data_IF_652880040154
#
_entry.id   IF_652880040154
#
_cell.length_a   1.000
_cell.length_b   1.000
_cell.length_c   1.000
_cell.angle_alpha   90.00
_cell.angle_beta   90.00
_cell.angle_gamma   90.00
#
_symmetry.space_group_name_H-M   'P 1'
#
loop_
_entity.id
_entity.type
_entity.pdbx_description
1 polymer ?
#
# COMPACT_ATOMS: atom_id res chain seq x y z
N UNK A 1 0.02 -8.04 -20.14
CA UNK A 1 -0.23 -9.38 -18.74
C UNK A 1 1.04 -8.63 -17.26
N UNK A 2 0.46 -7.76 -16.88
CA UNK A 2 1.51 -6.83 -15.84
C UNK A 2 0.92 -6.72 -14.43
N UNK A 3 -0.56 -6.16 -14.50
CA UNK A 3 -0.89 -5.68 -13.51
C UNK A 3 -1.75 -7.19 -12.93
N UNK A 4 -1.31 -7.77 -13.54
CA UNK A 4 -2.28 -9.25 -12.66
C UNK A 4 -1.09 -9.70 -12.25
N UNK A 5 0.47 -9.39 -12.23
CA UNK A 5 1.57 -9.84 -11.04
C UNK A 5 1.10 -8.68 -9.89
N UNK A 6 0.94 -7.84 -9.81
CA UNK A 6 1.09 -7.32 -8.66
C UNK A 6 -0.28 -7.31 -7.94
N UNK A 7 -1.88 -7.68 -8.99
CA UNK A 7 -2.80 -8.39 -8.02
C UNK A 7 -2.27 -9.87 -7.64
N UNK A 8 -1.88 -10.61 -8.33
CA UNK A 8 -1.49 -11.76 -7.78
C UNK A 8 -0.64 -11.85 -6.77
N UNK A 9 0.48 -10.83 -6.78
CA UNK A 9 1.46 -10.75 -5.31
C UNK A 9 0.19 -10.63 -3.97
N UNK A 10 -0.47 -9.60 -4.16
CA UNK A 10 -1.45 -9.35 -3.31
C UNK A 10 -2.36 -9.93 -2.66
N UNK A 11 -3.11 -10.79 -3.97
CA UNK A 11 -3.56 -12.48 -3.87
C UNK A 11 -3.18 -13.41 -2.65
N UNK A 12 -1.47 -13.38 -3.15
CA UNK A 12 -0.21 -14.79 -2.98
C UNK A 12 -0.74 -14.41 -1.57
N UNK A 13 -0.41 -13.17 -1.24
CA UNK A 13 0.19 -12.71 0.17
C UNK A 13 -1.19 -12.73 1.11
N UNK A 14 -2.37 -12.96 0.18
CA UNK A 14 -3.98 -12.87 1.34
C UNK A 14 -4.30 -14.18 1.57
N UNK A 15 -3.98 -15.35 0.32
CA UNK A 15 -4.31 -16.79 0.26
C UNK A 15 -3.35 -17.34 0.61
N UNK A 16 -1.50 -17.51 0.08
CA UNK A 16 -0.77 -18.45 0.31
C UNK A 16 0.00 -18.54 1.00
N UNK A 17 0.21 -17.51 1.82
CA UNK A 17 0.98 -17.25 2.98
C UNK A 17 2.30 -17.26 3.24
N UNK A 18 3.05 -16.87 1.78
CA UNK A 18 4.03 -16.69 1.46
C UNK A 18 5.34 -15.83 2.30
N UNK A 19 6.17 -16.07 3.03
CA UNK A 19 6.95 -15.49 3.58
C UNK A 19 6.39 -14.33 3.60
N UNK A 20 6.35 -13.63 5.18
CA UNK A 20 5.24 -12.56 5.69
C UNK A 20 6.32 -11.25 5.38
N UNK A 21 7.61 -11.89 5.78
CA UNK A 21 8.41 -10.40 5.26
C UNK A 21 8.70 -9.69 4.51
N UNK A 22 9.22 -10.51 3.76
CA UNK A 22 9.08 -10.10 2.07
C UNK A 22 8.34 -8.73 1.54
N UNK A 23 7.03 -9.38 1.53
CA UNK A 23 6.05 -8.74 0.67
C UNK A 23 5.49 -7.62 1.93
N UNK A 24 5.58 -7.40 2.87
CA UNK A 24 4.56 -6.88 4.22
C UNK A 24 5.54 -5.44 4.17
N UNK A 25 7.07 -5.69 3.83
CA UNK A 25 8.08 -4.33 3.60
C UNK A 25 7.35 -3.56 2.87
N UNK A 26 7.11 -3.87 1.57
CA UNK A 26 7.10 -3.03 0.43
C UNK A 26 5.11 -2.19 0.39
N UNK A 27 4.50 -3.43 1.04
CA UNK A 27 3.31 -3.03 1.25
C UNK A 27 3.28 -1.48 2.61
N UNK A 28 3.85 -1.86 3.38
CA UNK A 28 4.22 -0.36 4.50
C UNK A 28 4.83 0.75 3.47
N UNK A 29 5.30 0.16 2.47
CA UNK A 29 6.19 1.35 1.86
C UNK A 29 5.21 2.30 1.29
N UNK A 30 4.48 1.73 0.44
CA UNK A 30 3.50 2.20 -0.61
C UNK A 30 2.26 2.67 0.60
N UNK A 31 1.58 1.80 1.32
CA UNK A 31 0.57 2.56 2.39
C UNK A 31 1.46 4.39 2.91
N UNK A 32 2.70 3.88 3.28
CA UNK A 32 3.26 5.22 3.44
C UNK A 32 3.62 6.20 2.78
N UNK A 33 3.58 5.81 1.74
CA UNK A 33 3.86 6.70 0.78
C UNK A 33 2.18 7.13 0.33
N UNK A 34 1.22 6.62 0.04
CA UNK A 34 0.27 7.26 0.10
C UNK A 34 -0.50 8.23 1.31
N UNK A 35 -0.12 7.67 2.56
CA UNK A 35 -0.40 8.99 3.85
C UNK A 35 0.31 10.23 3.63
N UNK A 36 1.39 9.62 3.28
CA UNK A 36 2.43 11.03 3.36
C UNK A 36 1.97 12.05 2.46
N UNK A 37 1.21 12.51 1.31
CA UNK A 37 0.87 12.85 0.41
C UNK A 37 2.30 13.18 -0.84
N UNK A 38 3.26 12.83 -0.71
CA UNK A 38 4.12 12.75 -1.19
C UNK A 38 4.20 12.24 -2.43
N UNK A 39 4.30 12.65 -3.69
CA UNK A 39 3.99 11.86 -4.88
C UNK A 39 5.27 11.07 -5.20
N UNK A 40 6.47 11.65 -5.30
CA UNK A 40 7.73 11.44 -5.65
C UNK A 40 8.36 10.52 -4.76
N UNK A 41 7.85 10.23 -3.61
CA UNK A 41 8.23 8.97 -2.40
C UNK A 41 7.28 7.93 -2.98
N UNK A 42 5.62 8.10 -3.10
CA UNK A 42 5.08 7.42 -3.68
C UNK A 42 5.45 6.77 -4.75
N UNK A 43 6.18 7.14 -5.78
CA UNK A 43 6.45 6.84 -6.80
C UNK A 43 7.64 5.67 -6.75
N UNK A 44 8.65 6.49 -5.57
CA UNK A 44 9.56 5.77 -5.64
C UNK A 44 9.41 4.35 -5.18
N UNK A 45 8.62 4.15 -3.60
CA UNK A 45 8.37 2.61 -3.96
C UNK A 45 7.27 1.77 -4.52
N UNK A 46 6.91 2.56 -5.29
CA UNK A 46 6.22 2.01 -6.45
C UNK A 46 6.80 1.19 -7.74
N UNK A 47 8.10 1.99 -8.13
CA UNK A 47 9.00 1.57 -8.82
C UNK A 47 9.66 0.05 -8.83
N UNK A 48 10.21 -0.42 -7.94
CA UNK A 48 10.61 -1.94 -7.98
C UNK A 48 9.66 -2.95 -8.69
N UNK A 49 7.87 -2.32 -8.83
CA UNK A 49 7.39 -3.22 -9.49
C UNK A 49 6.72 -3.34 -10.79
N UNK A 50 7.29 -2.10 -11.58
CA UNK A 50 7.62 -1.74 -12.72
C UNK A 50 5.87 -1.17 -12.99
N UNK A 51 4.81 -0.29 -12.21
CA UNK A 51 3.96 -0.31 -12.59
C UNK A 51 3.58 0.52 -13.92
N UNK A 52 2.34 -0.03 -14.02
CA UNK A 52 1.62 0.76 -15.78
C UNK A 52 1.68 2.46 -15.20
N UNK A 53 1.30 2.84 -16.60
CA UNK A 53 1.27 4.67 -16.12
C UNK A 53 -0.48 4.74 -15.38
N UNK A 54 -1.41 3.77 -15.40
CA UNK A 54 -2.46 3.26 -15.27
C UNK A 54 -2.43 3.19 -13.67
N UNK A 55 -1.91 2.42 -13.02
CA UNK A 55 -1.04 1.49 -11.53
C UNK A 55 -0.89 2.64 -10.64
N UNK A 56 0.00 3.64 -11.75
CA UNK A 56 0.43 4.88 -11.04
C UNK A 56 -0.33 5.92 -10.31
N UNK A 57 -1.76 6.14 -11.07
CA UNK A 57 -2.30 6.96 -11.51
C UNK A 57 -3.64 6.41 -10.43
N UNK A 58 -3.69 5.26 -10.58
CA UNK A 58 -4.92 4.72 -9.74
C UNK A 58 -4.34 5.20 -8.17
N UNK A 59 -3.06 4.87 -7.81
CA UNK A 59 -2.06 4.77 -6.21
C UNK A 59 -2.54 6.30 -6.04
N UNK A 60 -2.03 7.16 -6.90
CA UNK A 60 -1.86 8.53 -7.17
C UNK A 60 -3.37 9.22 -6.64
N UNK A 61 -4.89 8.74 -7.16
CA UNK A 61 -5.62 8.91 -6.69
C UNK A 61 -6.18 8.44 -5.28
N UNK A 62 -5.79 7.56 -4.88
CA UNK A 62 -5.84 7.11 -3.43
C UNK A 62 -4.87 7.77 -2.52
N UNK A 63 -4.26 8.71 -2.84
CA UNK A 63 -3.40 9.40 -1.93
C UNK A 63 -4.04 10.97 -2.44
N UNK A 64 -4.98 10.82 -3.43
CA UNK A 64 -5.65 12.36 -3.17
C UNK A 64 -6.78 12.53 -2.28
N UNK A 65 -7.29 11.15 -2.30
CA UNK A 65 -8.59 11.20 -1.49
C UNK A 65 -7.77 11.82 0.19
N UNK A 66 -7.24 10.76 0.66
CA UNK A 66 -6.25 10.86 1.92
C UNK A 66 -6.03 12.88 2.31
N UNK A 67 -5.47 13.60 0.89
CA UNK A 67 -5.12 15.01 0.92
C UNK A 67 -6.04 15.58 0.97
N UNK A 68 -7.78 15.22 0.41
CA UNK A 68 -8.87 16.36 0.52
C UNK A 68 -9.89 15.84 1.67
N UNK A 69 -9.31 14.61 2.38
CA UNK A 69 -9.69 14.50 3.87
C UNK A 69 -8.74 15.26 5.13
N UNK A 70 -7.81 15.00 4.70
CA UNK A 70 -6.57 15.60 5.57
C UNK A 70 -6.17 14.87 6.60
N UNK A 71 -5.75 15.83 7.44
CA UNK A 71 -4.78 14.86 8.82
C UNK A 71 -6.03 13.42 9.49
N UNK A 72 -6.70 14.12 9.82
CA UNK A 72 -7.87 13.74 10.61
C UNK A 72 -8.33 11.75 9.83
N UNK A 73 -8.21 11.71 9.01
CA UNK A 73 -8.56 10.81 8.10
C UNK A 73 -7.19 9.66 8.24
N UNK A 74 -5.92 10.39 7.54
CA UNK A 74 -4.47 9.68 7.68
C UNK A 74 -4.34 8.97 8.73
N UNK A 75 -4.85 9.55 9.90
CA UNK A 75 -4.37 9.27 11.71
C UNK A 75 -5.54 8.01 11.81
N UNK A 76 -6.54 8.04 11.69
CA UNK A 76 -8.10 7.37 11.93
C UNK A 76 -7.50 5.82 11.19
N UNK A 77 -6.92 6.34 10.01
CA UNK A 77 -6.63 4.79 8.68
C UNK A 77 -5.23 4.14 9.62
N UNK A 78 -4.07 5.23 10.27
CA UNK A 78 -2.90 4.29 10.74
C UNK A 78 -3.22 3.82 12.01
N UNK A 79 -4.30 4.32 13.02
CA UNK A 79 -4.81 3.96 14.09
C UNK A 79 -5.51 2.26 13.90
N UNK A 80 -6.31 2.39 12.17
CA UNK A 80 -6.62 0.85 12.39
C UNK A 80 -6.00 -0.04 11.82
N UNK A 81 -4.84 0.15 11.10
CA UNK A 81 -3.60 -0.49 10.76
C UNK A 81 -3.13 -1.05 11.65
N UNK A 82 -2.73 -0.19 12.40
CA UNK A 82 -1.77 -0.45 14.16
C UNK A 82 -2.69 -1.66 15.26
N UNK A 83 -4.28 -1.46 14.62
CA UNK A 83 -5.26 -2.52 15.25
C UNK A 83 -5.48 -3.66 14.78
N UNK A 84 -5.23 -3.37 13.17
CA UNK A 84 -5.08 -5.04 12.45
C UNK A 84 -3.60 -5.52 12.93
N UNK A 85 -2.90 -4.61 13.18
CA UNK A 85 -1.21 -5.31 13.14
C UNK A 85 -1.44 -6.23 14.26
N UNK A 86 -1.97 -5.30 15.32
CA UNK A 86 -2.36 -6.19 16.59
C UNK A 86 -2.60 -7.48 16.68
N UNK A 87 -3.56 -7.66 15.69
CA UNK A 87 -4.44 -9.17 15.86
C UNK A 87 -3.26 -10.30 15.85
N UNK A 88 -4.17 -11.32 16.65
CA UNK A 88 -2.96 -12.96 16.56
C UNK A 88 -3.33 -13.09 15.23
N UNK A 89 -4.34 -13.29 14.39
CA UNK A 89 -4.01 -13.41 13.08
C UNK A 89 -3.24 -13.17 11.94
N UNK A 90 -2.40 -11.86 12.53
CA UNK A 90 -1.70 -11.30 11.52
C UNK A 90 -0.24 -11.33 12.20
N UNK A 91 0.24 -11.64 13.11
CA UNK A 91 1.56 -12.21 14.10
C UNK A 91 1.74 -13.58 14.01
#
# INVERSE_FOLDING_TARGET
>A
MKGTLLLLALLVTGELGFQRTEACIPFFGVYLGILSGNRIGLHTELAPFDPTVEEKEAFEKIQDCYEEEGLKAKTEDMKLMTTILSKKEFL
#
